data_IF_192351607569
#
_entry.id   IF_192351607569
#
_cell.length_a   1.000
_cell.length_b   1.000
_cell.length_c   1.000
_cell.angle_alpha   90.00
_cell.angle_beta   90.00
_cell.angle_gamma   90.00
#
_symmetry.space_group_name_H-M   'P 1'
#
loop_
_entity.id
_entity.type
_entity.pdbx_description
1 polymer ?
#
# COMPACT_ATOMS: atom_id res chain seq x y z
N UNK A 1 20.60 -43.06 -46.03
CA UNK A 1 20.42 -42.11 -45.89
C UNK A 1 19.90 -42.17 -44.17
N UNK A 2 19.75 -43.41 -43.58
CA UNK A 2 19.62 -43.51 -41.96
C UNK A 2 20.25 -42.73 -40.87
N UNK A 3 21.43 -42.80 -41.13
CA UNK A 3 22.55 -42.14 -40.39
C UNK A 3 21.87 -40.57 -39.93
N UNK A 4 22.07 -39.77 -40.82
CA UNK A 4 21.48 -38.31 -41.15
C UNK A 4 20.57 -38.21 -39.75
N UNK A 5 19.20 -38.76 -39.84
CA UNK A 5 18.23 -38.77 -39.21
C UNK A 5 18.66 -39.05 -37.43
N UNK A 6 19.14 -40.01 -37.07
CA UNK A 6 19.60 -40.63 -35.84
C UNK A 6 20.79 -39.55 -35.48
N UNK A 7 21.76 -39.11 -36.16
CA UNK A 7 22.64 -38.04 -35.73
C UNK A 7 21.47 -36.60 -35.48
N UNK A 8 20.71 -36.23 -36.16
CA UNK A 8 19.68 -35.17 -35.83
C UNK A 8 19.28 -35.41 -34.41
N UNK A 9 18.12 -36.36 -34.14
CA UNK A 9 17.70 -36.49 -33.27
C UNK A 9 18.97 -36.53 -32.16
N UNK A 10 19.82 -36.91 -32.27
CA UNK A 10 20.43 -37.41 -31.14
C UNK A 10 20.86 -35.59 -30.34
N UNK A 11 21.41 -34.78 -31.29
CA UNK A 11 21.71 -33.35 -31.34
C UNK A 11 20.72 -32.51 -30.56
N UNK A 12 19.17 -32.98 -30.97
CA UNK A 12 18.43 -32.35 -30.65
C UNK A 12 17.78 -32.73 -29.23
N UNK A 13 18.45 -34.02 -28.74
CA UNK A 13 18.38 -34.49 -27.28
C UNK A 13 19.16 -34.10 -26.73
N UNK A 14 20.32 -33.66 -27.12
CA UNK A 14 21.53 -33.27 -26.36
C UNK A 14 20.99 -31.80 -25.76
N UNK A 15 20.81 -31.09 -26.96
CA UNK A 15 20.64 -29.75 -26.82
C UNK A 15 19.82 -29.64 -25.83
N UNK A 16 18.22 -29.94 -25.65
CA UNK A 16 17.22 -30.22 -24.60
C UNK A 16 17.88 -30.42 -23.54
N UNK A 17 18.65 -31.68 -23.33
CA UNK A 17 19.21 -32.37 -21.97
C UNK A 17 20.14 -30.90 -21.30
N UNK A 18 20.71 -30.35 -22.44
CA UNK A 18 21.64 -29.43 -21.42
C UNK A 18 20.99 -27.84 -20.75
N UNK A 19 19.50 -27.69 -21.90
CA UNK A 19 18.81 -26.43 -21.30
C UNK A 19 17.79 -26.62 -20.11
N UNK A 20 17.58 -27.58 -19.91
CA UNK A 20 16.83 -27.90 -19.15
C UNK A 20 16.72 -27.48 -17.60
N UNK A 21 18.09 -27.69 -17.20
CA UNK A 21 18.76 -27.08 -15.78
C UNK A 21 18.31 -25.81 -15.83
N UNK A 22 18.87 -24.91 -16.74
CA UNK A 22 18.77 -23.44 -16.77
C UNK A 22 17.51 -22.82 -16.81
N UNK A 23 16.71 -23.84 -17.74
CA UNK A 23 15.10 -23.40 -17.88
C UNK A 23 15.08 -23.34 -16.87
N UNK A 24 14.71 -24.10 -15.56
CA UNK A 24 14.06 -24.77 -14.45
C UNK A 24 14.20 -23.84 -13.50
N UNK A 25 15.73 -23.44 -13.36
CA UNK A 25 16.18 -22.61 -13.00
C UNK A 25 15.51 -21.19 -12.84
N UNK A 26 15.50 -20.71 -14.07
CA UNK A 26 15.09 -19.00 -14.56
C UNK A 26 13.02 -19.04 -13.93
N UNK A 27 12.57 -20.30 -14.67
CA UNK A 27 11.33 -20.92 -14.28
C UNK A 27 10.84 -20.45 -12.61
N UNK A 28 11.95 -21.18 -11.89
CA UNK A 28 11.45 -21.12 -10.42
C UNK A 28 12.20 -19.67 -9.86
N UNK A 29 12.78 -18.83 -10.77
CA UNK A 29 13.09 -17.82 -10.22
C UNK A 29 12.06 -16.39 -10.38
N UNK A 30 11.17 -16.72 -12.35
CA UNK A 30 10.11 -16.08 -12.08
C UNK A 30 9.22 -16.40 -11.11
N UNK A 31 8.68 -17.82 -11.01
CA UNK A 31 7.53 -17.71 -9.42
C UNK A 31 8.00 -17.53 -8.59
N UNK A 32 9.37 -17.35 -7.98
CA UNK A 32 9.45 -16.87 -6.64
C UNK A 32 9.42 -15.18 -6.66
N UNK A 33 9.37 -14.68 -7.80
CA UNK A 33 9.20 -12.66 -8.37
C UNK A 33 7.99 -12.98 -8.22
N UNK A 34 6.13 -13.52 -9.00
CA UNK A 34 5.66 -13.55 -9.04
C UNK A 34 4.81 -14.01 -7.38
N UNK A 35 5.43 -14.39 -6.79
CA UNK A 35 4.63 -15.17 -5.39
C UNK A 35 4.64 -13.78 -4.42
N UNK A 36 6.51 -12.68 -4.64
CA UNK A 36 6.56 -11.97 -3.93
C UNK A 36 5.61 -10.66 -4.42
N UNK A 37 5.51 -10.60 -5.95
CA UNK A 37 4.57 -9.70 -6.04
C UNK A 37 3.15 -9.79 -5.44
N UNK A 38 2.62 -10.85 -5.49
CA UNK A 38 1.62 -11.65 -4.93
C UNK A 38 1.29 -10.78 -3.45
N UNK A 39 2.25 -11.23 -2.94
CA UNK A 39 2.07 -10.48 -1.49
C UNK A 39 1.96 -9.39 -1.08
N UNK A 40 3.18 -8.41 -1.87
CA UNK A 40 3.17 -6.69 -1.94
C UNK A 40 1.92 -6.52 -1.96
N UNK A 41 1.02 -7.04 -2.94
CA UNK A 41 -0.42 -6.28 -4.00
C UNK A 41 -1.23 -6.58 -2.58
N UNK A 42 -0.65 -8.03 -1.70
CA UNK A 42 -2.27 -8.52 -0.81
C UNK A 42 -1.69 -7.31 0.41
N UNK A 43 -0.98 -6.95 0.85
CA UNK A 43 -0.46 -5.85 1.80
C UNK A 43 -0.97 -4.66 1.52
N UNK A 44 -0.63 -4.05 0.17
CA UNK A 44 -1.36 -2.74 -0.55
C UNK A 44 -2.89 -2.97 -0.27
N UNK A 45 -3.56 -3.87 -0.62
CA UNK A 45 -5.22 -4.28 -0.91
C UNK A 45 -5.36 -3.60 0.83
N UNK A 46 -4.75 -4.78 1.66
CA UNK A 46 -5.05 -4.19 3.11
C UNK A 46 -5.07 -2.57 3.63
N UNK A 47 -3.98 -2.32 3.24
CA UNK A 47 -3.92 -1.05 3.52
C UNK A 47 -4.98 -0.13 2.84
N UNK A 48 -5.24 -0.38 1.39
CA UNK A 48 -6.32 0.72 1.23
C UNK A 48 -7.65 0.12 2.17
N UNK A 49 -7.94 -0.78 2.49
CA UNK A 49 -8.66 -1.32 3.63
C UNK A 49 -9.02 -0.64 4.37
N UNK A 50 -8.48 -0.09 4.95
CA UNK A 50 -8.28 0.30 5.78
C UNK A 50 -8.82 2.04 6.09
N UNK A 51 -8.10 2.63 4.55
CA UNK A 51 -8.59 4.24 4.46
C UNK A 51 -9.66 4.24 4.17
N UNK A 52 -10.38 5.53 4.39
CA UNK A 52 -12.08 6.22 4.10
C UNK A 52 -13.08 5.66 5.06
N UNK A 53 -13.17 5.32 5.87
CA UNK A 53 -13.76 4.60 6.87
C UNK A 53 -14.48 5.62 7.56
N UNK A 54 -14.60 6.74 7.76
CA UNK A 54 -14.62 8.11 8.66
C UNK A 54 -13.98 8.11 9.92
N UNK A 55 -12.68 6.94 9.97
CA UNK A 55 -12.23 6.90 11.81
C UNK A 55 -11.28 7.81 11.87
N UNK A 56 -10.75 8.85 11.08
CA UNK A 56 -9.93 10.13 11.08
C UNK A 56 -8.70 9.66 10.38
N UNK A 57 -8.16 8.71 10.02
CA UNK A 57 -7.25 8.32 9.18
C UNK A 57 -6.62 9.68 8.18
N UNK A 58 -5.38 9.81 7.95
CA UNK A 58 -5.09 10.89 6.82
C UNK A 58 -4.92 9.55 5.89
N UNK A 59 -6.05 10.01 5.21
CA UNK A 59 -5.86 8.55 3.75
C UNK A 59 -4.83 9.24 2.70
N UNK A 60 -5.13 10.65 2.20
CA UNK A 60 -4.22 10.91 1.26
C UNK A 60 -3.03 10.81 1.48
N UNK A 61 -2.45 10.68 2.85
CA UNK A 61 -0.64 10.89 3.26
C UNK A 61 -0.19 9.47 3.46
N UNK A 62 -1.23 8.58 3.53
CA UNK A 62 -0.79 7.12 3.57
C UNK A 62 -1.22 6.20 2.06
N UNK A 63 -1.91 7.30 1.42
CA UNK A 63 -1.94 6.79 0.13
C UNK A 63 -0.55 7.06 -0.94
N UNK A 64 -0.16 8.35 -0.69
CA UNK A 64 1.22 9.04 -1.04
C UNK A 64 2.23 8.07 -0.74
N UNK A 65 2.24 7.91 0.20
CA UNK A 65 3.29 6.67 1.35
C UNK A 65 3.36 5.33 -0.05
N UNK A 66 2.24 5.03 -0.18
CA UNK A 66 2.26 3.68 -1.10
C UNK A 66 2.82 3.98 -2.95
N UNK A 67 2.60 5.64 -3.24
CA UNK A 67 3.03 5.34 -4.47
C UNK A 67 4.45 5.07 -5.24
N UNK A 68 5.54 5.05 -4.28
CA UNK A 68 6.99 4.29 -4.54
C UNK A 68 6.64 2.65 -4.39
N UNK A 69 5.80 2.07 -4.33
CA UNK A 69 5.81 0.91 -4.27
C UNK A 69 5.13 1.02 -5.72
N UNK A 70 4.14 1.63 -6.09
CA UNK A 70 3.29 1.41 -7.10
C UNK A 70 4.56 1.45 -8.82
N UNK A 71 5.54 2.09 -8.77
CA UNK A 71 6.34 2.10 -9.42
C UNK A 71 7.01 0.25 -9.86
N UNK A 72 7.16 0.02 -8.83
CA UNK A 72 8.03 -1.55 -8.88
C UNK A 72 7.31 -2.13 -9.63
N UNK A 73 5.62 -2.61 -9.17
CA UNK A 73 4.77 -3.49 -10.42
C UNK A 73 5.29 -2.99 -11.34
N UNK A 74 5.39 -1.93 -12.04
CA UNK A 74 5.81 -2.07 -13.74
C UNK A 74 6.61 -2.67 -14.00
N UNK A 75 7.67 -2.30 -13.41
CA UNK A 75 8.99 -3.16 -14.27
C UNK A 75 9.24 -4.55 -14.60
N UNK A 76 8.27 -5.22 -13.32
CA UNK A 76 8.00 -6.80 -13.40
C UNK A 76 7.57 -7.48 -14.53
N UNK A 77 6.45 -6.22 -14.94
CA UNK A 77 5.73 -6.60 -16.19
C UNK A 77 6.41 -7.02 -17.65
N UNK A 78 7.55 -5.74 -17.49
CA UNK A 78 8.90 -5.89 -19.08
C UNK A 78 9.82 -7.62 -18.64
N UNK A 79 10.32 -7.33 -17.26
CA UNK A 79 11.11 -8.56 -17.14
C UNK A 79 10.29 -9.40 -17.39
N UNK A 80 8.92 -9.83 -17.00
CA UNK A 80 8.61 -11.05 -17.13
C UNK A 80 7.77 -11.86 -18.77
N UNK A 81 8.11 -10.26 -19.73
CA UNK A 81 7.53 -10.39 -21.24
C UNK A 81 9.20 -10.85 -21.53
N UNK A 82 10.43 -9.94 -21.57
CA UNK A 82 11.45 -10.36 -21.89
C UNK A 82 11.97 -11.51 -21.55
N UNK A 83 11.74 -12.76 -20.16
CA UNK A 83 12.02 -13.49 -19.92
C UNK A 83 11.73 -14.79 -20.76
N UNK A 84 10.09 -14.44 -21.07
CA UNK A 84 9.21 -15.70 -22.16
C UNK A 84 9.61 -15.51 -23.37
N UNK A 85 10.34 -14.29 -23.96
CA UNK A 85 11.00 -14.03 -25.22
C UNK A 85 12.60 -14.98 -24.95
N UNK A 86 13.42 -15.09 -24.07
CA UNK A 86 14.60 -15.44 -23.87
C UNK A 86 14.32 -16.99 -23.76
N UNK A 87 13.44 -17.45 -22.93
CA UNK A 87 13.13 -18.97 -22.68
C UNK A 87 12.37 -19.70 -23.78
N UNK A 88 11.49 -19.05 -24.79
CA UNK A 88 11.14 -19.57 -26.01
C UNK A 88 12.06 -20.04 -26.96
N UNK A 89 12.99 -18.48 -27.20
CA UNK A 89 14.33 -18.77 -28.00
C UNK A 89 15.25 -19.57 -27.63
N UNK A 90 15.42 -20.08 -26.78
CA UNK A 90 16.66 -20.65 -25.94
C UNK A 90 15.93 -21.92 -25.94
N UNK A 91 15.03 -22.80 -25.98
CA UNK A 91 14.44 -23.94 -26.33
C UNK A 91 14.12 -24.09 -27.66
N UNK A 92 13.90 -23.53 -28.52
CA UNK A 92 13.86 -23.32 -30.11
C UNK A 92 15.40 -23.61 -30.53
N UNK A 93 16.60 -22.98 -30.22
CA UNK A 93 17.42 -23.23 -30.13
C UNK A 93 18.44 -24.36 -29.61
N UNK A 94 17.62 -24.92 -28.30
CA UNK A 94 18.72 -26.34 -28.43
C UNK A 94 17.83 -27.28 -29.10
N UNK A 95 16.54 -27.27 -29.76
CA UNK A 95 16.21 -28.12 -30.91
C UNK A 95 17.06 -28.34 -31.79
N UNK A 96 17.87 -27.35 -32.29
CA UNK A 96 18.77 -27.21 -33.35
C UNK A 96 20.29 -27.94 -32.83
N UNK A 97 20.77 -28.02 -31.45
CA UNK A 97 22.10 -28.62 -30.69
C UNK A 97 22.49 -27.55 -29.66
N UNK A 98 22.82 -27.50 -29.00
CA UNK A 98 23.82 -27.23 -27.87
C UNK A 98 24.44 -25.89 -27.93
N UNK A 99 24.99 -25.75 -29.44
CA UNK A 99 25.89 -24.70 -29.98
C UNK A 99 25.52 -23.93 -30.33
N UNK A 100 24.07 -24.19 -30.74
CA UNK A 100 22.75 -23.32 -31.01
C UNK A 100 22.20 -22.25 -29.96
N UNK A 101 22.09 -23.09 -28.90
CA UNK A 101 21.85 -22.67 -27.42
C UNK A 101 22.63 -21.58 -26.49
N UNK A 102 24.05 -21.89 -26.26
CA UNK A 102 24.68 -21.35 -25.99
C UNK A 102 24.61 -19.75 -25.89
N UNK A 103 24.11 -18.81 -27.05
CA UNK A 103 23.65 -17.31 -26.57
C UNK A 103 22.58 -17.28 -25.96
N UNK A 104 21.71 -17.96 -26.16
CA UNK A 104 20.43 -17.87 -25.43
C UNK A 104 20.60 -18.12 -24.08
N UNK A 105 21.44 -19.26 -23.45
CA UNK A 105 21.63 -19.80 -22.29
C UNK A 105 22.34 -18.97 -21.24
N UNK A 106 23.58 -17.44 -21.98
CA UNK A 106 23.30 -16.50 -21.46
C UNK A 106 23.15 -15.55 -21.20
N UNK A 107 21.80 -14.93 -22.34
CA UNK A 107 20.96 -14.63 -22.31
C UNK A 107 20.13 -14.63 -21.12
N UNK A 108 19.55 -16.13 -20.68
CA UNK A 108 18.67 -16.72 -19.98
C UNK A 108 19.28 -16.50 -18.12
N UNK A 109 20.60 -16.55 -18.26
CA UNK A 109 21.55 -16.16 -17.38
C UNK A 109 21.31 -14.89 -16.80
N UNK A 110 21.32 -13.71 -17.19
CA UNK A 110 21.36 -12.63 -17.41
C UNK A 110 20.22 -12.57 -16.79
N UNK A 111 18.91 -12.83 -17.27
CA UNK A 111 17.28 -12.56 -17.01
C UNK A 111 17.45 -13.28 -15.52
N UNK A 112 17.88 -13.77 -15.26
CA UNK A 112 17.90 -15.04 -13.36
C UNK A 112 17.84 -13.83 -12.73
N UNK A 113 19.24 -13.59 -13.02
CA UNK A 113 20.17 -12.24 -11.97
C UNK A 113 19.12 -11.09 -12.42
N UNK A 114 18.56 -10.79 -13.10
CA UNK A 114 17.87 -9.31 -13.09
C UNK A 114 16.37 -9.93 -12.17
N UNK A 115 16.16 -10.61 -12.17
CA UNK A 115 14.79 -11.67 -11.62
C UNK A 115 14.70 -11.59 -9.98
N UNK A 116 16.14 -11.83 -10.07
CA UNK A 116 16.73 -12.11 -8.55
C UNK A 116 17.07 -10.65 -8.02
N UNK A 117 17.15 -9.17 -8.47
CA UNK A 117 17.66 -8.24 -8.28
C UNK A 117 16.17 -7.56 -7.72
N UNK A 118 15.31 -7.81 -9.16
CA UNK A 118 13.92 -7.29 -8.55
C UNK A 118 12.81 -7.99 -7.55
N UNK A 119 13.25 -9.38 -7.03
CA UNK A 119 13.07 -9.78 -6.58
C UNK A 119 13.39 -9.94 -4.81
N UNK A 120 14.43 -8.91 -4.40
CA UNK A 120 15.21 -8.21 -3.44
C UNK A 120 14.68 -6.88 -3.03
N UNK A 121 14.40 -6.82 -4.50
CA UNK A 121 13.27 -5.13 -4.18
C UNK A 121 11.65 -5.08 -4.06
N UNK A 122 11.42 -6.21 -4.49
CA UNK A 122 9.90 -6.58 -3.83
C UNK A 122 10.11 -7.17 -2.45
N UNK A 123 11.24 -8.11 -1.86
CA UNK A 123 11.07 -8.43 -0.58
C UNK A 123 11.03 -7.11 0.32
N UNK A 124 11.51 -5.86 -0.16
CA UNK A 124 11.97 -4.35 0.27
C UNK A 124 10.82 -3.80 0.41
N UNK A 125 10.06 -3.92 -0.78
CA UNK A 125 8.76 -3.51 -0.78
C UNK A 125 7.36 -4.23 0.14
N UNK A 126 7.63 -5.24 0.17
CA UNK A 126 6.66 -6.03 0.67
C UNK A 126 6.76 -5.86 2.24
N UNK A 127 8.70 -5.69 2.72
CA UNK A 127 8.79 -5.50 4.12
C UNK A 127 7.79 -3.83 4.45
N UNK A 128 8.39 -2.77 4.17
CA UNK A 128 8.02 -1.28 3.93
C UNK A 128 6.30 -1.31 3.83
N UNK A 129 5.44 -2.09 3.38
CA UNK A 129 4.13 -2.29 3.14
C UNK A 129 3.21 -2.60 4.29
N UNK A 130 3.85 -3.73 4.57
CA UNK A 130 3.76 -4.03 6.20
C UNK A 130 3.74 -3.40 7.16
N UNK A 131 5.09 -2.79 6.76
CA UNK A 131 5.13 -1.71 8.25
C UNK A 131 4.31 -0.39 8.17
N UNK A 132 3.86 -0.59 7.36
CA UNK A 132 2.99 0.98 6.92
C UNK A 132 1.17 0.51 7.52
N UNK A 133 1.08 -1.13 7.12
CA UNK A 133 -0.22 -1.28 7.62
C UNK A 133 0.19 -1.57 9.10
N UNK A 134 0.59 -1.96 9.86
CA UNK A 134 0.72 -1.91 11.19
C UNK A 134 1.11 -0.45 11.65
N UNK A 135 1.71 0.36 11.06
CA UNK A 135 1.81 1.83 11.68
C UNK A 135 0.03 2.33 11.68
N UNK A 136 -0.20 2.20 10.42
CA UNK A 136 -2.04 2.84 10.14
C UNK A 136 -2.86 1.76 11.34
N UNK A 137 -2.89 0.72 11.32
CA UNK A 137 -3.85 -0.09 12.34
C UNK A 137 -3.53 0.67 13.59
N UNK A 138 -2.09 0.50 13.87
CA UNK A 138 -1.44 1.55 15.32
C UNK A 138 -1.97 2.75 15.80
N UNK A 139 -2.13 3.80 14.46
CA UNK A 139 -2.69 5.02 14.79
C UNK A 139 -4.47 5.25 14.72
N UNK A 140 -5.02 4.24 13.52
CA UNK A 140 -6.13 4.09 14.46
C UNK A 140 -7.07 3.48 15.57
N UNK A 141 -5.90 2.64 16.09
CA UNK A 141 -6.50 1.86 17.48
C UNK A 141 -6.10 3.55 18.32
N UNK A 142 -5.16 4.17 18.24
CA UNK A 142 -4.88 5.65 18.94
C UNK A 142 -6.01 6.93 19.13
N UNK A 143 -6.26 6.78 17.82
CA UNK A 143 -7.32 8.23 17.47
C UNK A 143 -8.43 7.31 18.35
N UNK A 144 -8.70 6.17 17.91
CA UNK A 144 -10.56 5.63 17.88
C UNK A 144 -11.12 6.74 19.76
N UNK A 145 -10.07 6.50 21.15
CA UNK A 145 -10.30 6.59 22.03
C UNK A 145 -10.45 8.47 22.06
N UNK A 146 -9.69 9.07 21.54
CA UNK A 146 -9.73 10.61 20.99
C UNK A 146 -11.20 11.18 20.05
N UNK A 147 -11.32 10.53 19.07
CA UNK A 147 -12.61 10.30 18.54
C UNK A 147 -13.52 10.45 18.76
N UNK A 148 -13.92 9.60 20.28
CA UNK A 148 -15.21 9.56 20.74
C UNK A 148 -14.89 10.48 22.01
N UNK A 149 -14.02 10.90 22.81
CA UNK A 149 -14.01 11.76 23.96
C UNK A 149 -14.03 12.89 22.85
N UNK A 150 -14.05 13.62 21.54
CA UNK A 150 -14.68 14.44 21.12
C UNK A 150 -15.77 14.72 20.52
N UNK A 151 -16.47 13.64 19.93
CA UNK A 151 -17.76 13.15 19.77
C UNK A 151 -18.66 13.32 21.28
N UNK A 152 -18.48 12.57 21.99
CA UNK A 152 -18.91 13.26 23.94
C UNK A 152 -19.15 14.15 24.54
N UNK A 153 -17.85 15.13 23.98
CA UNK A 153 -17.74 16.30 24.27
C UNK A 153 -18.95 17.00 23.54
N UNK A 154 -18.45 17.43 22.13
CA UNK A 154 -19.67 18.06 21.40
C UNK A 154 -21.42 17.52 21.39
N UNK A 155 -21.55 16.25 22.13
CA UNK A 155 -23.16 16.26 22.17
C UNK A 155 -23.29 17.06 23.00
N UNK A 156 -22.16 16.97 24.08
CA UNK A 156 -22.94 17.46 25.95
C UNK A 156 -22.87 19.04 25.42
N UNK A 157 -21.90 19.56 24.37
CA UNK A 157 -22.12 20.84 24.16
C UNK A 157 -23.15 21.18 23.36
N UNK A 158 -23.87 20.46 22.56
CA UNK A 158 -25.27 20.38 21.93
C UNK A 158 -26.77 20.57 23.23
N UNK A 159 -26.51 19.80 24.02
CA UNK A 159 -27.18 19.38 25.22
C UNK A 159 -27.27 20.58 25.66
N UNK A 160 -26.04 21.24 26.21
CA UNK A 160 -25.83 22.51 27.01
C UNK A 160 -26.64 23.70 26.44
N UNK A 161 -26.56 23.99 25.00
CA UNK A 161 -26.62 25.02 24.00
C UNK A 161 -28.17 24.86 23.82
N UNK A 162 -28.86 23.70 23.92
CA UNK A 162 -30.05 23.30 23.68
C UNK A 162 -31.07 23.82 25.21
N UNK A 163 -30.12 23.72 26.24
CA UNK A 163 -30.69 23.90 27.51
C UNK A 163 -30.54 25.86 27.79
N UNK A 164 -29.48 26.07 27.27
CA UNK A 164 -29.66 27.84 27.20
C UNK A 164 -30.35 28.45 26.15
N UNK A 165 -30.88 27.75 25.52
CA UNK A 165 -32.39 28.63 24.34
C UNK A 165 -32.81 29.94 24.77
N UNK A 166 -32.96 30.90 24.49
CA UNK A 166 -33.00 31.80 24.77
C UNK A 166 -32.22 33.31 25.30
N UNK A 167 -30.94 32.39 25.88
CA UNK A 167 -29.88 33.18 26.82
C UNK A 167 -29.16 34.29 25.52
N UNK A 168 -28.64 35.43 25.97
CA UNK A 168 -27.79 36.16 25.94
C UNK A 168 -26.17 35.70 25.14
N UNK A 169 -26.37 35.81 24.11
CA UNK A 169 -25.07 35.51 23.08
C UNK A 169 -25.34 33.57 22.57
N UNK A 170 -27.03 33.38 22.78
CA UNK A 170 -27.15 31.79 22.10
C UNK A 170 -26.90 32.03 20.54
N UNK A 171 -26.94 32.74 19.94
CA UNK A 171 -27.10 32.28 18.26
C UNK A 171 -25.28 32.39 17.66
N UNK A 172 -24.55 32.90 18.66
CA UNK A 172 -22.92 32.74 18.42
C UNK A 172 -22.26 31.63 19.13
N UNK A 173 -23.33 31.09 20.30
CA UNK A 173 -22.45 30.10 20.13
C UNK A 173 -23.20 28.53 19.50
N UNK A 174 -23.85 28.78 19.29
CA UNK A 174 -24.63 28.16 17.65
C UNK A 174 -23.90 27.58 16.96
N UNK A 175 -23.33 28.94 16.38
CA UNK A 175 -22.29 29.63 14.96
C UNK A 175 -21.35 28.85 15.84
N UNK A 176 -20.48 29.14 16.40
CA UNK A 176 -18.67 28.38 16.97
C UNK A 176 -19.03 26.74 16.79
N UNK A 177 -20.53 26.02 17.48
CA UNK A 177 -20.57 24.88 17.75
C UNK A 177 -20.62 24.12 16.51
N UNK A 178 -21.61 25.11 15.33
CA UNK A 178 -21.56 24.50 14.01
C UNK A 178 -20.23 24.45 13.62
N UNK A 179 -19.10 25.14 13.50
CA UNK A 179 -17.99 25.19 12.91
C UNK A 179 -17.56 23.97 14.13
N UNK A 180 -17.75 24.01 15.34
CA UNK A 180 -16.78 22.93 16.02
C UNK A 180 -17.25 21.40 15.47
N UNK A 181 -18.25 21.42 14.80
CA UNK A 181 -19.01 19.87 14.53
C UNK A 181 -18.83 20.05 13.24
N UNK A 182 -18.35 20.81 12.02
CA UNK A 182 -17.96 20.61 10.74
C UNK A 182 -16.22 20.07 10.68
N UNK A 183 -15.84 21.01 11.52
CA UNK A 183 -14.26 20.31 11.86
C UNK A 183 -13.98 19.04 12.53
N UNK A 184 -14.71 18.71 13.32
CA UNK A 184 -14.96 17.49 13.45
C UNK A 184 -15.19 15.96 12.35
N UNK A 185 -16.17 16.77 11.55
CA UNK A 185 -16.45 16.02 10.56
C UNK A 185 -15.23 15.91 9.02
N UNK A 186 -14.41 16.58 9.43
CA UNK A 186 -13.48 17.21 8.85
C UNK A 186 -12.16 15.90 9.05
N UNK A 187 -12.29 16.03 9.89
CA UNK A 187 -10.98 14.95 11.07
C UNK A 187 -11.37 13.78 11.24
N UNK A 188 -12.64 13.41 10.99
CA UNK A 188 -13.72 12.42 10.83
C UNK A 188 -13.28 11.91 9.17
N UNK A 189 -13.56 12.30 8.44
CA UNK A 189 -13.38 12.36 6.88
C UNK A 189 -11.16 11.64 6.71
N UNK A 190 -10.66 12.28 7.45
CA UNK A 190 -9.29 12.45 7.37
C UNK A 190 -9.02 13.07 6.36
N UNK A 191 -9.21 13.88 6.48
CA UNK A 191 -9.02 15.40 5.79
C UNK A 191 -8.07 16.44 6.12
N UNK A 192 -6.98 15.84 7.30
CA UNK A 192 -6.36 16.50 7.61
C UNK A 192 -4.73 15.90 7.44
N UNK A 193 -4.15 16.75 6.48
CA UNK A 193 -2.42 16.42 6.43
C UNK A 193 -2.12 16.73 7.65
N UNK A 194 -1.39 15.82 8.11
CA UNK A 194 -0.08 15.61 9.52
C UNK A 194 1.24 16.23 9.09
N UNK A 195 1.73 17.33 9.96
CA UNK A 195 2.93 17.65 9.80
C UNK A 195 4.31 17.19 10.60
N UNK A 196 5.51 17.13 11.08
CA UNK A 196 6.20 17.28 11.61
C UNK A 196 6.31 17.61 13.23
N UNK A 197 4.96 18.64 13.28
CA UNK A 197 4.50 19.84 14.15
C UNK A 197 3.57 19.57 14.95
N UNK A 198 2.56 19.01 13.98
CA UNK A 198 1.10 18.99 14.58
C UNK A 198 0.80 17.17 14.12
N UNK A 199 0.32 16.60 14.99
CA UNK A 199 0.14 15.50 14.70
C UNK A 199 -1.53 15.38 14.47
N UNK A 200 -2.27 14.10 13.89
CA UNK A 200 -3.83 14.51 13.79
C UNK A 200 -4.17 14.10 15.15
N UNK A 201 -3.77 13.21 16.04
CA UNK A 201 -3.92 13.43 17.60
C UNK A 201 -4.35 14.69 18.56
N UNK A 202 -3.31 15.68 17.94
CA UNK A 202 -3.29 16.86 18.44
C UNK A 202 -4.14 17.09 17.75
N UNK A 203 -5.14 17.82 16.67
CA UNK A 203 -6.33 18.41 16.44
C UNK A 203 -7.66 17.64 17.11
N UNK A 204 -7.68 16.38 17.36
CA UNK A 204 -8.99 15.81 18.19
C UNK A 204 -8.82 16.26 19.58
N UNK A 205 -7.62 16.36 20.18
CA UNK A 205 -7.37 17.09 21.54
C UNK A 205 -7.45 18.56 21.91
N UNK A 206 -6.87 19.70 20.30
CA UNK A 206 -7.39 20.88 20.43
C UNK A 206 -9.06 20.69 20.19
N UNK A 207 -9.69 19.94 19.38
CA UNK A 207 -10.94 20.17 19.34
C UNK A 207 -12.07 20.26 20.45
N UNK A 208 -11.81 19.18 21.26
CA UNK A 208 -12.37 18.53 22.59
C UNK A 208 -12.09 20.05 23.65
N UNK A 209 -10.86 20.40 23.58
CA UNK A 209 -10.58 21.45 24.82
C UNK A 209 -11.04 22.60 23.79
N UNK A 210 -11.29 23.12 22.67
CA UNK A 210 -12.22 23.90 22.43
C UNK A 210 -13.95 24.21 22.42
N UNK A 211 -14.29 22.52 22.10
CA UNK A 211 -15.40 22.12 22.91
C UNK A 211 -15.53 22.43 23.87
N UNK A 212 -14.81 22.16 25.17
CA UNK A 212 -15.77 22.07 26.90
C UNK A 212 -15.11 23.72 27.06
N UNK A 213 -14.32 24.26 26.81
CA UNK A 213 -13.89 26.09 26.79
C UNK A 213 -15.21 26.60 26.74
N UNK A 214 -16.05 26.00 25.11
CA UNK A 214 -17.03 26.76 24.74
C UNK A 214 -18.86 26.34 25.73
N UNK A 215 -18.57 25.26 26.49
CA UNK A 215 -19.30 24.51 27.47
C UNK A 215 -19.14 25.18 28.62
N UNK A 216 -17.76 25.60 29.17
CA UNK A 216 -18.27 26.22 30.18
C UNK A 216 -18.11 27.58 30.27
N UNK A 217 -18.47 28.36 28.86
CA UNK A 217 -19.01 30.06 28.71
C UNK A 217 -20.22 29.83 28.83
N UNK A 218 -20.92 28.60 28.36
CA UNK A 218 -22.42 28.38 27.90
C UNK A 218 -22.91 28.30 29.31
N UNK A 219 -22.34 27.40 30.39
CA UNK A 219 -22.75 26.98 31.75
C UNK A 219 -22.47 28.17 32.13
N UNK A 220 -21.99 28.98 32.45
CA UNK A 220 -21.33 30.32 33.16
C UNK A 220 -22.55 31.69 32.99
N UNK A 221 -23.15 31.31 32.04
CA UNK A 221 -24.12 32.23 31.24
C UNK A 221 -25.28 32.64 32.38
N UNK A 222 -25.79 33.90 32.20
CA UNK A 222 -26.83 34.19 33.33
C UNK A 222 -28.14 33.66 32.46
N UNK A 223 -29.20 32.63 33.01
CA UNK A 223 -30.45 32.51 32.62
C UNK A 223 -31.62 33.20 32.64
#
# INVERSE_FOLDING_TARGET
>A
MWGRSRARRQRQAEGLAAVAGPVEAADAALQTLLELRRAARGELARIEALLDRGDGLPSDTIREQTLGAMSVFADLDGVSQRYHEVRTATVEAAEHGVEVAVPWLGALGEQVRSMTGLGETFAGVGESLAYLRERTERLRAGLAPLRQGAHEALQAAQDELTAAQGADGWHAWRTDLTSLSDRLTELDGGRVTPTARRKVSDHYRELEREVTQLRGVMAAAPR
#
